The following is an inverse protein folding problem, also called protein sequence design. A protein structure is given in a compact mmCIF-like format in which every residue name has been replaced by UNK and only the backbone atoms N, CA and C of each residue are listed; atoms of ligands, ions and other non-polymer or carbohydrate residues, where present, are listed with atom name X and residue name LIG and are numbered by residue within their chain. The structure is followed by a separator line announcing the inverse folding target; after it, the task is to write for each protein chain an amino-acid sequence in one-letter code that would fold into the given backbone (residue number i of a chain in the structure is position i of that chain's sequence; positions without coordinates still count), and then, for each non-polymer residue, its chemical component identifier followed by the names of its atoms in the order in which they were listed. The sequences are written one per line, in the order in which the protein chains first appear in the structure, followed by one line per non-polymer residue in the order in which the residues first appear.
data_IF_081241435733
#
_entry.id   IF_081241435733
#
_cell.length_a   1.000
_cell.length_b   1.000
_cell.length_c   1.000
_cell.angle_alpha   90.00
_cell.angle_beta   90.00
_cell.angle_gamma   90.00
#
_symmetry.space_group_name_H-M   'P 1'
#
loop_
_entity.id
_entity.type
_entity.pdbx_description
1 polymer ?
#
# COMPACT_ATOMS: atom_id res chain seq x y z
N UNK A 1 -7.63 -37.44 39.75
CA UNK A 1 -7.20 -36.03 38.81
C UNK A 1 -8.19 -35.56 38.12
N UNK A 2 -8.23 -34.51 38.69
CA UNK A 2 -9.65 -33.10 38.69
C UNK A 2 -8.72 -32.25 37.01
N UNK A 3 -7.62 -32.36 36.31
CA UNK A 3 -6.61 -31.32 35.45
C UNK A 3 -6.67 -32.13 34.19
N UNK A 4 -8.19 -32.07 33.56
CA UNK A 4 -8.08 -32.55 31.54
C UNK A 4 -9.20 -31.84 30.72
N UNK A 5 -10.25 -31.59 31.18
CA UNK A 5 -11.06 -31.21 30.44
C UNK A 5 -10.77 -29.76 29.89
N UNK A 6 -10.38 -28.74 30.76
CA UNK A 6 -9.94 -27.40 30.44
C UNK A 6 -9.06 -27.31 29.58
N UNK A 7 -8.01 -28.11 30.18
CA UNK A 7 -6.40 -28.32 29.89
C UNK A 7 -6.67 -28.18 28.67
N UNK A 8 -6.94 -29.04 27.75
CA UNK A 8 -6.98 -29.71 26.69
C UNK A 8 -7.51 -28.58 26.18
N UNK A 9 -8.89 -28.10 26.32
CA UNK A 9 -9.79 -26.96 25.24
C UNK A 9 -8.47 -25.66 25.46
N UNK A 10 -7.86 -24.96 26.54
CA UNK A 10 -7.14 -23.85 26.82
C UNK A 10 -6.06 -24.14 25.69
N UNK A 11 -5.45 -25.28 25.78
CA UNK A 11 -4.21 -25.98 24.68
C UNK A 11 -4.91 -25.58 22.98
N UNK A 12 -5.71 -26.29 22.94
CA UNK A 12 -6.14 -26.21 21.53
C UNK A 12 -6.73 -24.82 21.32
N UNK A 13 -7.33 -23.92 21.82
CA UNK A 13 -7.25 -22.39 21.84
C UNK A 13 -5.77 -21.89 21.52
N UNK A 14 -4.77 -22.58 21.99
CA UNK A 14 -3.40 -20.94 22.30
C UNK A 14 -3.43 -21.65 20.64
N UNK A 15 -3.26 -22.95 20.51
CA UNK A 15 -2.99 -23.42 19.46
C UNK A 15 -4.10 -23.04 18.51
N UNK A 16 -4.74 -22.84 18.09
CA UNK A 16 -5.61 -22.25 17.17
C UNK A 16 -5.08 -20.95 17.00
N UNK A 17 -5.60 -20.24 17.80
CA UNK A 17 -5.47 -18.86 18.04
C UNK A 17 -3.80 -18.72 17.39
N UNK A 18 -2.97 -19.35 17.70
CA UNK A 18 -1.34 -18.30 16.97
C UNK A 18 -1.16 -19.23 15.44
N UNK A 19 -1.54 -20.46 15.01
CA UNK A 19 -1.99 -20.02 13.97
C UNK A 19 -2.72 -19.57 12.75
N UNK A 20 -3.83 -19.19 13.38
CA UNK A 20 -4.52 -17.74 12.83
C UNK A 20 -3.68 -16.09 13.06
N UNK A 21 -3.03 -15.93 13.80
CA UNK A 21 -1.93 -14.87 14.00
C UNK A 21 -1.08 -15.58 13.39
N UNK A 22 -0.43 -16.31 12.67
CA UNK A 22 0.91 -16.29 12.26
C UNK A 22 -0.07 -16.09 10.28
N UNK A 23 -0.99 -16.33 10.00
CA UNK A 23 -1.59 -16.39 8.49
C UNK A 23 -1.84 -14.44 8.21
N UNK A 24 -1.99 -13.94 9.22
CA UNK A 24 -2.27 -12.56 8.82
C UNK A 24 -1.14 -11.61 8.07
N UNK A 25 -0.89 -11.95 6.90
CA UNK A 25 0.56 -11.07 6.37
C UNK A 25 0.00 -9.91 6.40
N UNK A 26 0.38 -8.88 7.34
CA UNK A 26 0.30 -7.61 7.00
C UNK A 26 0.80 -6.57 5.97
N UNK A 27 -0.72 -6.83 4.70
CA UNK A 27 -0.75 -5.77 3.77
C UNK A 27 0.15 -4.44 4.61
N UNK A 28 1.56 -4.44 4.39
CA UNK A 28 1.90 -2.48 4.37
C UNK A 28 1.44 -1.96 3.60
N UNK A 29 0.20 -1.10 4.43
CA UNK A 29 -0.55 -0.22 3.64
C UNK A 29 -0.25 1.07 3.24
N UNK A 30 0.93 1.09 2.25
CA UNK A 30 1.26 2.74 1.98
C UNK A 30 0.78 3.84 2.51
N UNK A 31 1.01 4.62 3.41
CA UNK A 31 1.04 5.79 4.22
C UNK A 31 1.02 6.67 3.57
N UNK A 32 0.04 7.07 2.62
CA UNK A 32 0.81 8.82 1.93
C UNK A 32 0.33 9.91 2.53
N UNK A 33 1.40 11.40 2.64
CA UNK A 33 0.56 12.21 3.11
C UNK A 33 -0.41 12.90 2.34
N UNK A 34 -1.56 14.19 2.85
CA UNK A 34 -2.55 14.63 1.94
C UNK A 34 -2.37 15.34 1.68
N UNK A 35 -0.77 16.74 1.12
CA UNK A 35 -0.68 17.82 0.51
C UNK A 35 -0.54 17.43 -0.76
N UNK A 36 -1.23 17.66 -2.16
CA UNK A 36 -1.52 17.78 -3.18
C UNK A 36 0.16 18.97 -4.15
N UNK A 37 0.44 18.41 -5.66
CA UNK A 37 0.84 19.69 -6.07
C UNK A 37 0.15 20.11 -6.90
N UNK A 38 -0.51 21.58 -6.59
CA UNK A 38 -1.35 22.06 -7.14
C UNK A 38 -0.70 22.25 -8.72
N UNK A 39 0.06 22.54 -8.85
CA UNK A 39 0.83 22.91 -10.48
C UNK A 39 0.72 21.14 -11.05
N UNK A 40 0.68 19.97 -10.93
CA UNK A 40 0.33 18.94 -11.51
C UNK A 40 -0.56 18.93 -12.92
N UNK A 41 -0.33 18.95 -13.83
CA UNK A 41 -1.12 18.81 -15.06
C UNK A 41 -1.33 17.40 -15.95
N UNK A 42 -0.47 16.54 -15.63
CA UNK A 42 -0.37 15.33 -15.99
C UNK A 42 0.40 14.33 -15.75
N UNK A 43 0.29 13.10 -15.46
CA UNK A 43 1.49 11.90 -15.44
C UNK A 43 1.56 10.87 -16.53
N UNK A 44 3.01 10.28 -16.04
CA UNK A 44 3.01 9.08 -17.55
C UNK A 44 3.64 8.04 -16.15
N UNK A 45 3.47 6.93 -16.78
CA UNK A 45 3.71 5.21 -16.06
C UNK A 45 4.69 4.43 -16.80
N UNK A 46 5.04 3.70 -16.12
CA UNK A 46 6.07 2.67 -16.96
C UNK A 46 5.41 1.83 -17.83
N UNK A 47 3.71 1.67 -17.37
CA UNK A 47 2.41 0.69 -17.85
C UNK A 47 2.09 1.51 -18.99
N UNK A 48 2.25 2.51 -18.84
CA UNK A 48 1.26 3.51 -20.33
C UNK A 48 2.59 3.91 -21.15
N UNK A 49 3.53 3.85 -21.09
CA UNK A 49 4.37 4.56 -21.86
C UNK A 49 4.53 6.15 -21.98
N UNK A 50 4.14 6.47 -22.99
CA UNK A 50 4.15 8.05 -22.82
C UNK A 50 2.79 8.28 -22.33
N UNK A 51 1.82 7.40 -22.73
CA UNK A 51 0.73 8.23 -22.82
C UNK A 51 0.45 8.91 -21.26
N UNK A 52 0.14 10.48 -21.37
CA UNK A 52 -0.23 11.55 -20.43
C UNK A 52 -1.63 11.05 -19.99
N UNK A 53 -1.99 10.56 -18.67
CA UNK A 53 -2.75 10.51 -18.06
C UNK A 53 -3.26 11.30 -16.97
N UNK A 54 -4.49 11.36 -16.48
CA UNK A 54 -4.97 12.62 -15.27
C UNK A 54 -3.87 12.37 -13.92
N UNK A 55 -3.57 13.62 -13.40
CA UNK A 55 -2.69 13.67 -12.73
C UNK A 55 -2.98 12.65 -11.08
N UNK A 56 -2.38 12.34 -10.39
CA UNK A 56 -2.65 12.33 -8.87
C UNK A 56 -2.55 13.28 -7.97
N UNK A 57 -2.97 13.08 -6.99
CA UNK A 57 -2.39 14.35 -5.81
C UNK A 57 -0.97 14.77 -5.70
N UNK A 58 -0.49 13.55 -5.53
CA UNK A 58 0.87 13.54 -5.56
C UNK A 58 1.79 11.77 -5.74
N UNK A 59 2.30 12.03 -5.71
CA UNK A 59 3.40 10.52 -6.00
C UNK A 59 3.02 9.58 -5.07
N UNK A 60 2.96 9.90 -4.04
CA UNK A 60 2.68 8.48 -3.28
C UNK A 60 1.42 8.09 -3.72
N UNK A 61 0.73 8.60 -3.83
CA UNK A 61 -0.97 8.08 -4.32
C UNK A 61 -0.75 7.58 -5.87
N UNK A 62 0.42 7.53 -6.88
CA UNK A 62 0.80 7.02 -8.03
C UNK A 62 0.33 5.34 -7.92
N UNK A 63 -0.26 5.19 -8.97
CA UNK A 63 -0.89 3.23 -8.82
C UNK A 63 0.34 2.49 -9.00
N UNK A 64 1.24 3.01 -9.57
CA UNK A 64 2.20 1.90 -9.69
C UNK A 64 4.11 3.05 -9.53
N UNK A 65 4.87 2.26 -9.08
CA UNK A 65 6.64 2.46 -9.20
C UNK A 65 6.80 2.81 -10.40
N UNK A 66 7.84 4.57 -10.44
CA UNK A 66 7.95 4.67 -11.31
C UNK A 66 7.26 5.61 -12.33
N UNK A 67 6.03 5.77 -12.02
CA UNK A 67 4.59 6.86 -12.04
C UNK A 67 5.62 8.30 -12.04
N UNK A 68 5.93 9.34 -13.35
CA UNK A 68 5.88 10.46 -12.81
C UNK A 68 4.90 11.72 -13.21
N UNK A 69 4.87 12.68 -12.23
CA UNK A 69 3.60 14.09 -12.32
C UNK A 69 4.81 14.96 -13.00
N UNK A 70 4.21 15.80 -13.33
CA UNK A 70 4.33 16.57 -14.54
C UNK A 70 3.72 17.80 -14.40
N UNK A 71 4.46 19.13 -14.66
CA UNK A 71 3.72 20.53 -14.90
C UNK A 71 3.08 20.56 -16.46
N UNK A 72 2.80 21.20 -16.70
CA UNK A 72 1.90 21.94 -17.95
C UNK A 72 2.70 22.17 -19.25
N UNK A 73 4.33 22.26 -18.67
CA UNK A 73 4.80 22.23 -19.65
C UNK A 73 6.03 21.49 -19.77
N UNK A 74 6.17 20.36 -19.28
CA UNK A 74 6.57 18.79 -19.21
C UNK A 74 7.70 18.75 -18.36
N UNK A 75 7.95 19.83 -17.06
CA UNK A 75 8.82 20.05 -16.19
C UNK A 75 8.29 18.51 -15.20
N UNK A 76 8.98 17.48 -14.92
CA UNK A 76 9.01 16.66 -14.14
C UNK A 76 8.78 17.11 -12.47
N UNK A 77 7.99 17.11 -11.67
CA UNK A 77 7.20 17.29 -10.22
C UNK A 77 8.30 16.37 -9.39
N UNK A 78 7.51 14.94 -9.32
CA UNK A 78 8.10 13.74 -8.84
C UNK A 78 8.22 12.80 -9.63
N UNK A 79 8.68 11.15 -9.10
CA UNK A 79 8.81 10.06 -9.98
C UNK A 79 8.13 8.91 -8.12
N UNK A 80 7.08 8.12 -8.27
CA UNK A 80 7.34 7.41 -7.08
C UNK A 80 8.21 6.67 -7.08
N UNK A 81 8.55 6.02 -5.99
CA UNK A 81 10.22 5.24 -5.71
C UNK A 81 8.79 4.06 -4.57
#
# INVERSE_FOLDING_TARGET
MAADKNIGAMVLLLVCGSILLLAINPTEAKVCNKICYGAAAYMTCPSSGSTQLDPVCNCCLAPALGCTLYESDGTPICTST
#
